data_IF_903249170371
#
_entry.id   IF_903249170371
#
_cell.length_a   1.000
_cell.length_b   1.000
_cell.length_c   1.000
_cell.angle_alpha   90.00
_cell.angle_beta   90.00
_cell.angle_gamma   90.00
#
_symmetry.space_group_name_H-M   'P 1'
#
loop_
_entity.id
_entity.type
_entity.pdbx_description
1 polymer ?
#
# COMPACT_ATOMS: atom_id res chain seq x y z
N UNK A 1 -9.37 -5.60 9.23
CA UNK A 1 -9.48 -6.64 10.16
C UNK A 1 -8.58 -6.66 10.94
N UNK A 2 -6.84 -6.93 11.05
CA UNK A 2 -6.20 -6.77 12.18
C UNK A 2 -6.11 -5.27 13.02
N UNK A 3 -6.12 -4.23 11.97
CA UNK A 3 -5.44 -2.98 12.37
C UNK A 3 -7.02 -2.31 13.15
N UNK A 4 -8.02 -3.09 13.37
CA UNK A 4 -9.37 -2.68 13.95
C UNK A 4 -9.05 -3.32 15.21
N UNK A 5 -9.16 -4.52 15.09
CA UNK A 5 -8.57 -5.33 16.34
C UNK A 5 -7.79 -5.14 17.46
N UNK A 6 -6.71 -4.61 17.06
CA UNK A 6 -5.83 -3.94 17.59
C UNK A 6 -6.15 -2.74 18.41
N UNK A 7 -7.02 -1.68 17.34
CA UNK A 7 -6.79 -1.15 17.92
C UNK A 7 -8.33 -0.68 19.03
N UNK A 8 -9.39 -1.62 18.95
CA UNK A 8 -9.74 -2.11 20.22
C UNK A 8 -9.04 -2.62 21.48
N UNK A 9 -8.44 -4.11 21.06
CA UNK A 9 -7.57 -4.19 22.38
C UNK A 9 -6.91 -2.84 23.17
N UNK A 10 -6.14 -1.78 22.20
CA UNK A 10 -5.92 -0.22 23.02
C UNK A 10 -7.26 0.17 23.31
N UNK A 11 -8.39 0.27 23.47
CA UNK A 11 -9.39 0.88 23.98
C UNK A 11 -9.98 1.97 23.54
N UNK A 12 -9.63 1.90 22.10
CA UNK A 12 -10.44 2.52 21.40
C UNK A 12 -12.13 2.16 20.86
N UNK A 13 -13.14 3.20 20.93
CA UNK A 13 -14.36 2.95 21.10
C UNK A 13 -14.51 1.84 19.67
N UNK A 14 -15.47 0.67 19.99
CA UNK A 14 -15.65 -0.09 18.62
C UNK A 14 -16.79 1.41 17.71
N UNK A 15 -17.10 1.56 18.41
CA UNK A 15 -17.98 2.72 17.48
C UNK A 15 -17.64 3.57 16.60
N UNK A 16 -16.02 3.95 16.97
CA UNK A 16 -15.09 4.73 16.23
C UNK A 16 -14.46 4.35 14.89
N UNK A 17 -14.54 2.63 15.43
CA UNK A 17 -13.58 1.93 14.31
C UNK A 17 -14.34 1.02 13.48
N UNK A 18 -15.74 0.90 13.90
CA UNK A 18 -16.56 -0.09 13.46
C UNK A 18 -17.90 0.35 12.68
N UNK A 19 -18.27 1.62 12.81
CA UNK A 19 -19.27 2.52 11.67
C UNK A 19 -18.70 2.51 10.45
N UNK A 20 -20.29 2.24 9.91
CA UNK A 20 -20.12 2.00 8.31
C UNK A 20 -21.29 2.15 7.89
N UNK A 21 -21.91 2.57 6.62
CA UNK A 21 -23.26 3.02 6.03
C UNK A 21 -23.98 2.35 6.54
N UNK A 22 -24.72 0.97 7.13
CA UNK A 22 -25.45 0.31 7.93
C UNK A 22 -25.51 0.35 9.20
N UNK A 23 -24.91 1.38 9.99
CA UNK A 23 -24.64 1.69 11.46
C UNK A 23 -22.94 1.00 11.79
N UNK A 24 -23.45 0.05 12.88
CA UNK A 24 -22.55 -0.80 13.46
C UNK A 24 -22.14 -2.24 12.68
N UNK A 25 -20.62 -2.11 12.81
CA UNK A 25 -20.40 -3.61 12.50
C UNK A 25 -20.33 -4.48 13.46
N UNK A 26 -20.77 -5.54 13.38
CA UNK A 26 -20.80 -6.62 14.84
C UNK A 26 -19.50 -7.62 15.03
N UNK A 27 -19.47 -7.82 16.09
CA UNK A 27 -18.15 -8.91 15.71
C UNK A 27 -18.01 -9.91 15.09
N UNK A 28 -19.48 -10.64 15.23
CA UNK A 28 -19.49 -11.98 13.93
C UNK A 28 -18.93 -11.34 12.56
N UNK A 29 -19.54 -10.18 12.32
CA UNK A 29 -19.37 -9.53 10.95
C UNK A 29 -17.89 -9.57 10.64
N UNK A 30 -17.69 -8.78 11.61
CA UNK A 30 -15.91 -8.82 11.78
C UNK A 30 -15.19 -9.79 11.49
N UNK A 31 -15.47 -11.03 12.17
CA UNK A 31 -14.70 -12.48 12.70
C UNK A 31 -14.84 -12.65 10.65
N UNK A 32 -15.72 -12.52 10.44
CA UNK A 32 -15.91 -13.14 8.86
C UNK A 32 -15.66 -12.43 7.96
N UNK A 33 -14.98 -10.98 7.76
CA UNK A 33 -14.39 -9.89 7.09
C UNK A 33 -13.46 -10.79 5.90
N UNK A 34 -12.82 -12.19 6.52
CA UNK A 34 -12.25 -12.26 5.56
C UNK A 34 -12.51 -13.34 4.42
N UNK A 35 -13.78 -13.95 4.83
CA UNK A 35 -14.62 -14.48 3.39
C UNK A 35 -15.50 -13.49 2.75
N UNK A 36 -15.47 -12.12 3.27
CA UNK A 36 -16.44 -11.16 2.51
C UNK A 36 -16.05 -11.07 0.83
N UNK A 37 -16.90 -11.03 -0.05
CA UNK A 37 -16.85 -11.14 -1.46
C UNK A 37 -16.19 -9.66 -1.76
N UNK A 38 -16.00 -9.71 -2.84
CA UNK A 38 -14.95 -8.51 -3.67
C UNK A 38 -16.13 -7.37 -4.34
N UNK A 39 -17.78 -8.08 -4.05
CA UNK A 39 -18.21 -7.44 -4.95
C UNK A 39 -19.16 -6.27 -4.02
N UNK A 40 -19.42 -5.19 -3.67
CA UNK A 40 -20.54 -4.71 -3.12
C UNK A 40 -19.61 -4.07 -1.41
N UNK A 41 -18.91 -4.69 -1.13
CA UNK A 41 -18.44 -4.38 0.23
C UNK A 41 -17.25 -3.15 0.20
N UNK A 42 -16.88 -2.70 -1.21
CA UNK A 42 -15.69 -1.67 -1.23
C UNK A 42 -16.36 -0.42 -0.96
N UNK A 43 -17.48 -0.43 -0.32
CA UNK A 43 -18.27 1.33 0.21
C UNK A 43 -17.44 1.39 1.57
N UNK A 44 -17.85 0.10 2.05
CA UNK A 44 -17.13 -0.04 3.74
C UNK A 44 -15.82 0.43 3.96
N UNK A 45 -15.27 -0.69 3.00
CA UNK A 45 -13.21 -0.24 3.17
C UNK A 45 -13.19 1.01 2.45
N UNK A 46 -13.64 1.74 2.13
CA UNK A 46 -13.63 3.33 1.66
C UNK A 46 -13.45 4.66 2.77
N UNK A 47 -15.08 4.04 3.70
CA UNK A 47 -14.89 4.59 4.61
C UNK A 47 -14.25 4.17 6.14
N UNK A 48 -13.77 3.07 5.98
CA UNK A 48 -12.94 2.62 6.73
C UNK A 48 -11.27 2.86 7.19
N UNK A 49 -10.83 3.67 5.63
CA UNK A 49 -9.52 3.93 5.33
C UNK A 49 -9.76 5.10 5.61
N UNK A 50 -10.96 5.63 5.02
CA UNK A 50 -10.97 7.45 5.18
C UNK A 50 -11.33 8.03 6.50
N UNK A 51 -12.18 7.31 7.58
CA UNK A 51 -12.48 7.94 8.65
C UNK A 51 -12.63 7.10 9.42
N UNK A 52 -12.34 5.94 9.41
CA UNK A 52 -12.43 5.39 10.85
C UNK A 52 -10.83 5.33 11.29
N UNK A 53 -9.74 4.96 10.38
CA UNK A 53 -8.71 4.15 11.07
C UNK A 53 -7.72 5.34 10.77
N UNK A 54 -7.88 6.17 9.78
CA UNK A 54 -6.87 7.60 10.16
C UNK A 54 -6.37 8.52 11.15
N UNK A 55 -8.11 8.46 12.09
CA UNK A 55 -7.70 9.21 13.02
C UNK A 55 -6.81 9.07 14.01
N UNK A 56 -6.83 7.67 13.87
CA UNK A 56 -5.56 6.42 14.77
C UNK A 56 -4.43 6.48 14.34
N UNK A 57 -4.45 7.06 13.12
CA UNK A 57 -2.76 7.55 12.72
C UNK A 57 -2.51 5.67 11.67
N UNK A 58 -3.41 4.91 11.56
CA UNK A 58 -3.16 3.99 10.53
C UNK A 58 -3.53 4.45 9.17
N UNK A 59 -3.06 4.39 8.52
CA UNK A 59 -2.58 4.64 6.78
C UNK A 59 -2.67 3.83 5.98
N UNK A 60 -3.35 3.83 4.81
CA UNK A 60 -3.32 2.60 3.66
C UNK A 60 -2.32 2.89 2.80
N UNK A 61 -1.09 1.97 2.13
CA UNK A 61 -1.00 2.12 0.92
C UNK A 61 -1.75 1.49 -0.41
N UNK A 62 -1.80 2.23 -1.50
CA UNK A 62 -2.76 1.36 -2.83
C UNK A 62 -1.67 1.26 -4.07
N UNK A 63 -1.79 0.40 -5.29
CA UNK A 63 -2.33 -1.46 -5.02
C UNK A 63 -1.99 -1.80 -3.75
N UNK A 64 -0.79 -1.90 -3.88
CA UNK A 64 0.09 -2.72 -3.44
C UNK A 64 0.35 -2.84 -1.93
N UNK A 65 1.63 -2.24 -1.74
CA UNK A 65 2.38 -1.74 -0.84
C UNK A 65 3.20 -0.26 -1.13
N UNK A 66 3.47 0.02 -0.27
CA UNK A 66 4.66 1.66 0.14
C UNK A 66 6.10 1.27 -1.00
N UNK A 67 6.12 0.15 -1.56
CA UNK A 67 7.63 -0.33 -2.34
C UNK A 67 6.88 -0.14 -3.68
N UNK A 68 5.53 -0.59 -3.69
CA UNK A 68 4.96 0.28 -5.29
C UNK A 68 4.79 1.30 -5.77
N UNK A 69 4.28 2.40 -4.45
CA UNK A 69 4.13 3.70 -4.75
C UNK A 69 5.49 4.14 -5.13
N UNK A 70 5.98 3.87 -4.49
CA UNK A 70 7.79 4.33 -4.80
C UNK A 70 8.01 4.28 -5.86
N UNK A 71 8.49 3.02 -6.41
CA UNK A 71 8.56 2.55 -7.72
C UNK A 71 8.26 3.47 -9.17
N UNK A 72 6.86 3.09 -8.63
CA UNK A 72 5.58 4.28 -9.43
C UNK A 72 6.28 5.87 -9.56
N UNK A 73 5.96 6.20 -8.13
CA UNK A 73 6.59 7.98 -8.02
C UNK A 73 8.29 8.06 -9.10
N UNK A 74 9.44 7.34 -8.65
CA UNK A 74 10.18 8.03 -9.09
C UNK A 74 10.73 6.64 -10.29
N UNK A 75 9.92 6.15 -11.04
CA UNK A 75 10.36 5.02 -12.00
C UNK A 75 12.04 5.42 -12.97
N UNK A 76 12.31 6.37 -13.07
CA UNK A 76 13.81 6.36 -13.64
C UNK A 76 14.94 6.81 -12.75
N UNK A 77 14.51 6.42 -11.42
CA UNK A 77 15.94 6.16 -10.07
C UNK A 77 15.60 4.90 -9.97
N UNK A 78 14.86 3.76 -10.01
CA UNK A 78 14.73 2.71 -9.56
C UNK A 78 15.48 1.97 -11.21
N UNK A 79 14.94 2.43 -12.77
CA UNK A 79 15.72 2.04 -13.47
C UNK A 79 17.35 2.30 -13.65
N UNK A 80 17.78 3.52 -12.90
CA UNK A 80 19.16 3.93 -13.30
C UNK A 80 19.74 3.07 -12.37
N UNK A 81 19.16 2.56 -11.26
CA UNK A 81 20.26 1.10 -10.16
C UNK A 81 20.05 -0.34 -10.87
N UNK A 82 19.93 -0.07 -12.60
CA UNK A 82 19.61 -1.61 -12.93
C UNK A 82 21.46 -1.37 -13.44
N UNK A 83 22.35 -3.19 -13.70
CA UNK A 83 23.31 -3.05 -13.67
C UNK A 83 23.24 -3.42 -15.13
N UNK A 84 24.41 -3.39 -15.87
CA UNK A 84 24.35 -4.01 -17.04
C UNK A 84 23.48 -5.04 -17.75
N UNK A 85 22.98 -5.60 -18.25
CA UNK A 85 22.31 -7.08 -18.39
C UNK A 85 21.52 -7.57 -17.61
N UNK A 86 21.54 -6.12 -16.32
CA UNK A 86 20.52 -7.10 -15.44
C UNK A 86 18.45 -6.24 -15.71
N UNK A 87 18.16 -5.86 -14.98
CA UNK A 87 16.91 -5.70 -15.03
C UNK A 87 15.42 -6.74 -15.34
N UNK A 88 14.55 -6.19 -15.29
CA UNK A 88 13.24 -7.36 -15.61
C UNK A 88 13.07 -7.84 -16.65
N UNK A 89 12.97 -9.52 -16.68
CA UNK A 89 13.09 -10.15 -17.99
C UNK A 89 11.70 -10.86 -17.62
N UNK A 90 10.82 -10.48 -16.90
CA UNK A 90 9.62 -11.68 -16.83
C UNK A 90 8.06 -10.84 -17.26
N UNK A 91 7.45 -11.83 -18.07
CA UNK A 91 6.40 -11.19 -18.30
C UNK A 91 5.52 -10.40 -17.76
N UNK A 92 4.40 -9.82 -17.75
CA UNK A 92 3.01 -9.40 -16.68
C UNK A 92 2.73 -10.32 -15.92
N UNK A 93 2.45 -11.28 -16.87
CA UNK A 93 1.11 -12.52 -16.00
C UNK A 93 2.56 -12.73 -15.08
N UNK A 94 3.41 -13.82 -15.51
CA UNK A 94 4.49 -14.53 -14.68
C UNK A 94 5.07 -13.37 -13.44
N UNK A 95 5.22 -12.38 -13.72
CA UNK A 95 5.45 -10.97 -12.73
C UNK A 95 4.80 -11.70 -11.79
N UNK A 96 2.87 -11.06 -12.22
CA UNK A 96 2.04 -10.95 -11.13
C UNK A 96 1.86 -12.46 -10.18
N UNK A 97 2.05 -13.36 -10.73
CA UNK A 97 2.19 -14.85 -10.02
C UNK A 97 2.93 -14.83 -8.80
N UNK A 98 4.38 -13.95 -9.31
CA UNK A 98 5.49 -14.44 -8.26
C UNK A 98 5.24 -12.91 -7.19
N UNK A 99 4.13 -11.72 -7.31
CA UNK A 99 4.00 -11.06 -6.86
C UNK A 99 3.07 -10.83 -6.07
N UNK A 100 1.76 -11.52 -6.15
CA UNK A 100 0.72 -11.74 -5.57
C UNK A 100 0.46 -13.19 -5.27
N UNK A 101 1.22 -13.94 -5.79
CA UNK A 101 0.39 -15.17 -5.67
C UNK A 101 -0.13 -15.89 -6.02
N UNK A 102 -0.23 -17.15 -6.45
CA UNK A 102 -1.46 -17.65 -7.05
C UNK A 102 -2.81 -18.29 -6.43
N UNK A 103 -2.90 -18.13 -5.51
CA UNK A 103 -3.96 -18.36 -4.48
C UNK A 103 -5.03 -17.37 -4.44
N UNK A 104 -4.70 -16.20 -5.35
CA UNK A 104 -6.06 -15.11 -5.11
C UNK A 104 -6.65 -14.22 -6.75
N UNK A 105 -6.55 -13.02 -6.73
CA UNK A 105 -7.00 -12.93 -8.38
C UNK A 105 -6.18 -12.63 -9.40
N UNK A 106 -4.90 -12.53 -8.79
CA UNK A 106 -4.00 -11.76 -9.94
C UNK A 106 -4.26 -10.65 -10.60
N UNK A 107 -3.96 -10.49 -11.38
CA UNK A 107 -3.97 -9.69 -12.81
C UNK A 107 -5.70 -9.05 -12.15
N UNK A 108 -6.81 -9.69 -12.14
CA UNK A 108 -8.18 -9.31 -12.02
C UNK A 108 -8.23 -8.67 -11.21
N UNK A 109 -7.66 -8.54 -10.08
CA UNK A 109 -7.84 -7.14 -9.50
C UNK A 109 -7.25 -5.93 -9.94
N UNK A 110 -6.34 -5.44 -10.75
CA UNK A 110 -5.81 -4.80 -11.09
C UNK A 110 -6.67 -3.67 -12.33
N UNK A 111 -8.11 -3.40 -12.48
CA UNK A 111 -8.67 -3.27 -13.45
C UNK A 111 -8.87 -1.23 -13.06
N UNK A 112 -9.71 -1.07 -13.95
CA UNK A 112 -9.92 0.47 -14.05
C UNK A 112 -8.49 1.31 -13.15
N UNK A 113 -8.51 1.81 -12.49
CA UNK A 113 -7.47 3.26 -11.95
C UNK A 113 -6.33 1.94 -11.25
N UNK A 114 -6.33 1.08 -11.41
CA UNK A 114 -5.32 -0.11 -11.00
C UNK A 114 -4.93 -0.67 -12.02
N UNK A 115 -5.27 -0.50 -13.25
CA UNK A 115 -4.61 -1.13 -14.68
C UNK A 115 -3.13 -0.70 -15.12
N UNK A 116 -2.68 0.61 -14.47
CA UNK A 116 -1.80 0.86 -15.32
C UNK A 116 -0.87 0.22 -14.17
N UNK A 117 -1.03 -0.33 -12.81
CA UNK A 117 0.31 -0.78 -12.32
C UNK A 117 0.55 -2.21 -12.57
N UNK A 118 0.10 -3.06 -13.75
CA UNK A 118 0.18 -4.56 -14.13
C UNK A 118 1.43 -4.27 -14.96
N UNK A 119 2.17 -3.30 -15.69
CA UNK A 119 3.33 -2.85 -16.20
C UNK A 119 4.21 -2.84 -15.61
N UNK A 120 3.79 -2.44 -13.87
CA UNK A 120 4.96 -2.02 -13.29
C UNK A 120 5.40 -3.37 -12.38
N UNK A 121 4.68 -4.36 -11.99
CA UNK A 121 5.19 -5.89 -11.75
C UNK A 121 6.61 -6.28 -11.98
N UNK A 122 6.41 -6.67 -13.54
CA UNK A 122 8.18 -6.91 -13.46
C UNK A 122 8.77 -6.31 -12.76
N UNK A 123 9.15 -4.68 -12.84
CA UNK A 123 10.23 -4.09 -12.17
C UNK A 123 10.27 -4.40 -10.81
N UNK A 124 8.74 -4.33 -10.15
CA UNK A 124 8.39 -4.45 -8.59
C UNK A 124 9.24 -6.05 -8.19
N UNK A 125 9.07 -7.11 -8.85
CA UNK A 125 9.47 -8.32 -8.63
C UNK A 125 10.81 -8.80 -9.20
N UNK A 126 11.79 -7.86 -10.20
CA UNK A 126 13.45 -7.17 -10.16
C UNK A 126 13.33 -6.25 -8.55
N UNK A 127 12.81 -5.74 -8.35
CA UNK A 127 13.27 -4.33 -7.65
C UNK A 127 13.84 -4.80 -5.91
N UNK A 128 12.48 -5.91 -5.95
CA UNK A 128 11.94 -6.19 -4.14
C UNK A 128 11.59 -7.58 -3.74
N UNK A 129 11.52 -8.63 -4.89
CA UNK A 129 11.50 -9.83 -4.67
C UNK A 129 12.93 -10.17 -4.75
N UNK A 130 13.80 -9.61 -5.43
CA UNK A 130 15.21 -10.96 -5.75
C UNK A 130 15.99 -9.76 -5.05
N UNK A 131 16.06 -8.70 -4.58
CA UNK A 131 16.97 -7.87 -4.11
C UNK A 131 16.41 -7.51 -2.70
N UNK A 132 17.47 -6.86 -1.79
CA UNK A 132 17.14 -6.12 -0.58
C UNK A 132 16.44 -4.89 -1.01
N UNK A 133 14.73 -4.91 -0.05
CA UNK A 133 14.09 -3.68 0.05
C UNK A 133 14.76 -2.53 0.87
N UNK A 134 15.72 -2.63 1.48
CA UNK A 134 16.57 -1.22 2.16
C UNK A 134 16.89 -0.72 0.96
N UNK A 135 18.23 -1.66 0.61
CA UNK A 135 19.01 -1.19 -0.35
C UNK A 135 18.43 -0.40 -1.70
N UNK A 136 17.78 -1.27 -2.65
CA UNK A 136 16.96 -0.56 -3.46
C UNK A 136 16.61 0.61 -2.83
N UNK A 137 15.70 0.39 -2.23
CA UNK A 137 15.33 2.13 -1.80
C UNK A 137 16.54 3.33 -1.80
N UNK A 138 17.59 2.81 -0.35
CA UNK A 138 18.75 3.73 -0.57
C UNK A 138 19.53 4.12 -1.83
N UNK A 139 20.09 3.19 -2.74
CA UNK A 139 20.60 3.38 -3.89
C UNK A 139 19.28 4.26 -4.82
N UNK A 140 18.17 3.79 -5.04
CA UNK A 140 17.13 4.75 -5.97
C UNK A 140 17.53 5.90 -5.32
N UNK A 141 17.28 6.52 -4.25
CA UNK A 141 17.12 7.63 -3.85
C UNK A 141 17.87 8.32 -3.64
N UNK A 142 19.14 7.93 -3.55
CA UNK A 142 20.32 8.37 -3.33
C UNK A 142 21.02 9.06 -4.85
N UNK A 143 20.34 8.77 -5.82
CA UNK A 143 20.13 9.80 -7.71
C UNK A 143 19.03 10.53 -7.16
N UNK A 144 18.01 10.62 -6.37
CA UNK A 144 17.39 12.08 -6.13
C UNK A 144 17.57 13.02 -5.86
N UNK A 145 17.25 14.47 -6.54
CA UNK A 145 16.76 15.64 -5.50
C UNK A 145 16.50 15.80 -4.68
N UNK A 146 16.74 16.35 -3.51
CA UNK A 146 15.51 16.62 -2.65
C UNK A 146 14.35 17.48 -3.32
N UNK A 147 14.31 18.40 -3.82
CA UNK A 147 12.89 19.28 -4.44
C UNK A 147 12.49 17.75 -5.57
N UNK A 148 12.26 16.96 -6.06
CA UNK A 148 11.96 15.84 -6.73
C UNK A 148 10.85 15.16 -5.85
N UNK A 149 12.26 14.58 -5.00
CA UNK A 149 12.00 14.00 -3.80
C UNK A 149 10.53 14.71 -3.38
N UNK A 150 10.76 16.05 -2.57
CA UNK A 150 9.64 16.35 -1.53
C UNK A 150 8.08 16.23 -3.24
N UNK A 151 8.33 16.93 -4.60
CA UNK A 151 7.04 17.55 -5.30
C UNK A 151 6.49 16.05 -5.37
N UNK A 152 7.65 14.40 -5.53
CA UNK A 152 6.73 13.24 -6.24
C UNK A 152 6.72 12.64 -5.22
N UNK A 153 6.34 12.37 -4.13
CA UNK A 153 6.43 11.54 -2.42
C UNK A 153 5.46 11.09 -2.95
N UNK A 154 4.74 10.18 -2.67
CA UNK A 154 3.28 9.36 -2.75
C UNK A 154 2.40 9.91 -1.49
N UNK A 155 1.61 10.12 -1.85
CA UNK A 155 1.15 11.25 -1.18
C UNK A 155 0.08 10.85 0.53
N UNK A 156 0.29 9.01 0.23
CA UNK A 156 0.35 8.73 1.75
C UNK A 156 1.62 8.74 2.52
N UNK A 157 2.89 8.80 2.25
CA UNK A 157 3.96 8.54 3.08
C UNK A 157 4.19 10.16 3.10
N UNK A 158 3.79 11.21 2.78
CA UNK A 158 3.45 13.17 3.09
C UNK A 158 2.49 12.67 3.88
N UNK A 159 1.24 12.08 4.32
CA UNK A 159 -0.07 11.92 5.25
C UNK A 159 0.83 11.80 6.51
N UNK A 160 1.49 10.72 6.56
CA UNK A 160 2.23 10.14 7.46
C UNK A 160 2.99 10.79 8.28
N UNK A 161 4.00 11.40 7.33
CA UNK A 161 5.11 12.68 7.83
C UNK A 161 4.44 13.82 8.87
N UNK A 162 3.53 14.55 8.18
CA UNK A 162 2.66 15.34 8.52
C UNK A 162 1.78 14.54 10.11
N UNK A 163 1.54 13.02 10.36
CA UNK A 163 0.84 12.85 11.18
C UNK A 163 1.89 12.60 12.58
N UNK A 164 3.35 12.10 12.12
CA UNK A 164 4.67 12.41 12.93
C UNK A 164 4.53 13.79 13.23
N UNK A 165 4.58 14.32 12.59
CA UNK A 165 5.24 15.96 12.98
C UNK A 165 4.03 16.25 13.83
N UNK A 166 2.90 16.19 14.04
CA UNK A 166 1.74 16.32 14.87
C UNK A 166 1.76 15.85 16.03
N UNK A 167 2.54 14.45 16.24
CA UNK A 167 2.14 14.01 17.27
C UNK A 167 3.60 13.72 18.19
N UNK A 168 4.34 14.04 17.55
CA UNK A 168 5.71 13.77 18.07
C UNK A 168 5.65 15.43 19.34
N UNK A 169 5.47 15.42 20.43
CA UNK A 169 5.83 16.30 21.66
C UNK A 169 7.56 16.67 21.40
N UNK A 170 7.17 18.03 20.96
CA UNK A 170 8.48 18.98 21.26
C UNK A 170 8.58 19.14 22.32
N UNK A 171 9.24 18.11 23.08
CA UNK A 171 10.11 18.76 24.74
C UNK A 171 10.86 19.82 24.30
#
# INVERSE_FOLDING_TARGET
KTAIQKLIEFDVPKTAVLEIDKGILSDTDLEKMHEWSTTGDHANLQAWISNNLRPHGVFFSAPLDLDLAMLQAFPDAYAGIIPKGGGPRMAEEKAADAVLGTAGPGLGAYTGPFEVYKALLPAYRYHFLTNSKPATHLAALSRLKQKDLREKMPAVLAEVLKHIEASLRRD
#
